data_IF_144360434525
#
_entry.id   IF_144360434525
#
_cell.length_a   1.000
_cell.length_b   1.000
_cell.length_c   1.000
_cell.angle_alpha   90.00
_cell.angle_beta   90.00
_cell.angle_gamma   90.00
#
_symmetry.space_group_name_H-M   'P 1'
#
loop_
_entity.id
_entity.type
_entity.pdbx_description
1 polymer ?
#
# COMPACT_ATOMS: atom_id res chain seq x y z
N UNK A 1 12.32 -59.92 -12.86
CA UNK A 1 11.72 -61.31 -14.06
C UNK A 1 10.76 -60.53 -15.06
N UNK A 2 11.88 -59.77 -16.24
CA UNK A 2 11.52 -59.56 -17.58
C UNK A 2 10.85 -60.26 -18.26
N UNK A 3 9.87 -59.42 -18.87
CA UNK A 3 9.05 -60.13 -20.48
C UNK A 3 8.54 -58.63 -20.76
N UNK A 4 9.31 -58.31 -21.83
CA UNK A 4 9.28 -58.48 -23.15
C UNK A 4 8.16 -57.69 -24.13
N UNK A 5 8.54 -56.69 -24.78
CA UNK A 5 7.89 -56.18 -26.15
C UNK A 5 7.07 -56.99 -27.48
N UNK A 6 6.26 -56.28 -28.26
CA UNK A 6 6.83 -56.10 -29.37
C UNK A 6 6.44 -54.90 -30.27
N UNK A 7 7.40 -54.94 -31.23
CA UNK A 7 7.88 -53.96 -31.74
C UNK A 7 7.27 -53.93 -33.00
N UNK A 8 6.46 -53.20 -34.15
CA UNK A 8 5.90 -52.47 -35.28
C UNK A 8 4.65 -51.98 -35.73
N UNK A 9 4.66 -51.21 -36.91
CA UNK A 9 5.25 -51.09 -38.13
C UNK A 9 4.72 -50.02 -38.49
N UNK A 10 5.77 -49.30 -39.42
CA UNK A 10 5.90 -48.09 -40.04
C UNK A 10 4.54 -47.83 -41.07
N UNK A 11 4.20 -46.33 -41.39
CA UNK A 11 3.81 -46.19 -42.94
C UNK A 11 3.18 -44.63 -42.76
N UNK A 12 3.50 -43.53 -43.37
CA UNK A 12 2.87 -42.48 -44.28
C UNK A 12 3.68 -41.30 -44.41
N UNK A 13 4.06 -41.15 -45.32
CA UNK A 13 4.27 -39.51 -45.69
C UNK A 13 3.22 -38.72 -45.74
N UNK A 14 3.48 -37.60 -45.18
CA UNK A 14 3.35 -36.69 -45.76
C UNK A 14 3.79 -35.26 -45.38
N UNK A 15 4.54 -34.81 -46.88
CA UNK A 15 4.98 -33.71 -47.34
C UNK A 15 4.18 -32.66 -47.77
N UNK A 16 4.10 -31.77 -46.89
CA UNK A 16 3.42 -30.11 -47.74
C UNK A 16 3.87 -29.43 -46.42
N UNK A 17 4.64 -27.82 -46.56
CA UNK A 17 5.00 -27.29 -47.55
C UNK A 17 4.29 -26.29 -47.65
N UNK A 18 4.85 -24.60 -46.96
CA UNK A 18 4.34 -23.85 -46.61
C UNK A 18 5.06 -23.02 -45.65
N UNK A 19 5.23 -21.92 -46.10
CA UNK A 19 5.73 -20.81 -44.54
C UNK A 19 4.86 -20.05 -44.13
N UNK A 20 5.46 -19.46 -42.78
CA UNK A 20 4.94 -18.78 -41.85
C UNK A 20 5.77 -18.27 -40.96
N UNK A 21 6.77 -17.29 -41.54
CA UNK A 21 7.56 -16.54 -40.34
C UNK A 21 6.32 -15.29 -39.90
N UNK A 22 6.47 -15.78 -38.20
CA UNK A 22 5.49 -15.07 -37.77
C UNK A 22 6.07 -14.89 -36.20
N UNK A 23 7.34 -13.90 -35.77
CA UNK A 23 7.76 -13.67 -34.89
C UNK A 23 7.24 -14.12 -33.40
N UNK A 24 8.00 -14.91 -32.61
CA UNK A 24 7.66 -15.31 -31.05
C UNK A 24 7.53 -13.71 -30.84
N UNK A 25 6.44 -13.58 -30.53
CA UNK A 25 6.13 -11.92 -29.56
C UNK A 25 7.12 -12.32 -28.12
N UNK A 26 7.53 -11.92 -27.65
CA UNK A 26 8.22 -12.08 -26.20
C UNK A 26 7.27 -11.97 -25.25
N UNK A 27 6.92 -13.37 -25.05
CA UNK A 27 6.27 -13.32 -23.34
C UNK A 27 7.76 -12.74 -22.73
N UNK A 28 7.30 -11.45 -22.34
CA UNK A 28 7.55 -10.77 -21.54
C UNK A 28 7.76 -11.49 -19.96
N UNK A 29 8.41 -12.82 -20.01
CA UNK A 29 8.79 -13.14 -18.74
C UNK A 29 9.21 -12.30 -17.74
N UNK A 30 8.39 -11.75 -16.77
CA UNK A 30 8.01 -10.98 -15.44
C UNK A 30 9.45 -11.31 -14.66
N UNK A 31 10.38 -10.89 -14.66
CA UNK A 31 11.66 -11.32 -13.92
C UNK A 31 11.33 -11.67 -12.98
N UNK A 32 11.08 -12.57 -11.81
CA UNK A 32 10.66 -12.52 -10.67
C UNK A 32 11.42 -12.00 -9.67
N UNK A 33 11.07 -10.69 -9.13
CA UNK A 33 11.18 -10.01 -8.23
C UNK A 33 12.39 -10.76 -7.39
N UNK A 34 13.64 -10.48 -6.84
CA UNK A 34 14.39 -11.19 -6.12
C UNK A 34 14.23 -10.60 -4.67
N UNK A 35 14.89 -11.46 -3.75
CA UNK A 35 14.21 -11.25 -2.53
C UNK A 35 15.01 -10.06 -1.48
N UNK A 36 16.00 -9.52 -2.36
CA UNK A 36 16.36 -8.46 -2.07
C UNK A 36 15.69 -7.24 -2.72
N UNK A 37 15.00 -7.21 -3.89
CA UNK A 37 13.68 -5.70 -4.34
C UNK A 37 13.08 -5.87 -2.94
N UNK A 38 12.26 -7.14 -3.17
CA UNK A 38 11.21 -7.41 -2.11
C UNK A 38 11.62 -6.44 -1.07
N UNK A 39 12.12 -6.93 -0.21
CA UNK A 39 12.76 -6.24 0.88
C UNK A 39 13.45 -4.64 0.84
N UNK A 40 14.10 -4.54 -0.01
CA UNK A 40 13.85 -2.89 -0.39
C UNK A 40 12.40 -1.76 -0.03
N UNK A 41 11.79 -2.86 -1.45
CA UNK A 41 10.32 -2.49 -1.59
C UNK A 41 9.57 -2.42 -0.50
N UNK A 42 9.58 -3.57 0.79
CA UNK A 42 9.01 -3.63 1.83
C UNK A 42 9.32 -2.42 2.86
N UNK A 43 10.71 -2.07 2.91
CA UNK A 43 11.15 -1.50 3.81
C UNK A 43 10.70 0.35 3.81
N UNK A 44 10.65 0.58 2.11
CA UNK A 44 10.67 1.43 1.83
C UNK A 44 8.80 2.02 2.20
N UNK A 45 8.13 1.00 1.72
CA UNK A 45 6.88 0.47 2.70
C UNK A 45 6.61 0.98 3.97
N UNK A 46 6.95 -0.20 4.92
CA UNK A 46 7.65 0.38 6.31
C UNK A 46 7.73 1.57 6.69
N UNK A 47 8.59 2.12 6.26
CA UNK A 47 8.98 3.88 6.55
C UNK A 47 8.10 4.61 6.19
N UNK A 48 7.45 4.78 5.22
CA UNK A 48 6.63 5.52 5.00
C UNK A 48 5.19 5.17 5.74
N UNK A 49 5.11 4.54 6.01
CA UNK A 49 3.92 3.71 6.93
C UNK A 49 3.79 4.32 8.53
N UNK A 50 5.30 4.23 8.95
CA UNK A 50 6.01 4.53 10.40
C UNK A 50 5.48 5.77 10.16
N UNK A 51 6.20 6.59 9.50
CA UNK A 51 6.30 8.39 9.42
C UNK A 51 4.57 8.95 9.29
N UNK A 52 3.80 8.14 8.40
CA UNK A 52 2.36 8.54 8.97
C UNK A 52 1.61 8.22 9.88
N UNK A 53 1.93 7.16 10.49
CA UNK A 53 1.26 6.63 11.80
C UNK A 53 1.87 7.50 12.61
N UNK A 54 2.74 7.74 12.57
CA UNK A 54 3.63 9.15 13.66
C UNK A 54 3.30 9.80 13.94
N UNK A 55 3.33 10.85 12.71
CA UNK A 55 2.94 12.42 12.42
C UNK A 55 0.96 12.48 12.74
N UNK A 56 0.03 11.24 12.26
CA UNK A 56 -0.84 10.67 12.45
C UNK A 56 -1.29 10.74 14.04
N UNK A 57 -0.58 10.58 14.68
CA UNK A 57 -0.43 10.16 16.60
C UNK A 57 -0.17 11.90 17.03
N UNK A 58 1.23 12.06 16.71
CA UNK A 58 1.61 13.39 16.98
C UNK A 58 0.45 14.65 16.97
N UNK A 59 -0.10 14.60 15.56
CA UNK A 59 -1.57 15.71 15.67
C UNK A 59 -3.00 15.33 16.42
N UNK A 60 -2.91 14.05 16.69
CA UNK A 60 -3.67 14.00 17.63
C UNK A 60 -3.52 13.98 19.13
N UNK A 61 -2.80 13.95 19.31
CA UNK A 61 -2.11 13.96 20.50
C UNK A 61 -2.26 16.19 21.26
N UNK A 62 -1.65 16.69 19.88
CA UNK A 62 -1.61 17.96 20.08
C UNK A 62 -3.10 18.83 19.62
N UNK A 63 -4.24 17.79 19.40
CA UNK A 63 -5.14 18.46 18.58
C UNK A 63 -6.45 19.34 19.46
N UNK A 64 -6.20 19.38 20.80
CA UNK A 64 -7.00 19.63 21.64
C UNK A 64 -6.66 21.49 21.84
N UNK A 65 -5.35 21.69 21.54
CA UNK A 65 -4.61 23.14 21.16
C UNK A 65 -4.80 23.51 20.06
N UNK A 66 -4.11 22.69 18.75
CA UNK A 66 -4.64 23.32 18.33
C UNK A 66 -6.03 24.11 17.69
N UNK A 67 -7.11 22.78 17.89
CA UNK A 67 -8.17 23.36 17.78
C UNK A 67 -8.36 24.62 18.36
N UNK A 68 -8.27 24.86 19.91
CA UNK A 68 -8.30 25.92 20.75
C UNK A 68 -7.38 27.55 19.65
N UNK A 69 -6.60 26.71 19.07
CA UNK A 69 -5.43 27.94 18.43
C UNK A 69 -5.95 28.80 17.65
N UNK A 70 -7.18 27.66 16.55
CA UNK A 70 -8.00 28.10 15.55
C UNK A 70 -9.50 28.52 15.68
N UNK A 71 -9.70 28.45 17.43
CA UNK A 71 -10.93 29.13 17.52
C UNK A 71 -12.19 28.52 17.12
N UNK A 72 -12.20 27.20 17.25
CA UNK A 72 -12.94 25.70 16.95
C UNK A 72 -13.50 25.43 18.34
N UNK A 73 -14.70 25.25 18.14
CA UNK A 73 -15.17 24.41 19.32
C UNK A 73 -15.08 22.63 19.47
N UNK A 74 -15.92 22.20 20.42
CA UNK A 74 -15.88 20.66 20.39
C UNK A 74 -16.63 20.09 19.30
N UNK A 75 -17.33 20.39 18.03
CA UNK A 75 -17.74 20.16 17.05
C UNK A 75 -16.49 19.99 16.21
N UNK A 76 -15.75 21.03 15.81
CA UNK A 76 -14.34 21.36 15.03
C UNK A 76 -13.93 19.83 15.61
N UNK A 77 -13.44 19.42 16.85
CA UNK A 77 -12.40 18.78 17.32
C UNK A 77 -12.95 17.22 16.72
N UNK A 78 -14.63 16.53 16.99
CA UNK A 78 -15.04 15.42 16.38
C UNK A 78 -14.82 15.53 15.08
N UNK A 79 -15.21 16.67 14.46
CA UNK A 79 -15.48 16.17 12.77
C UNK A 79 -13.98 16.39 12.10
N UNK A 80 -12.64 16.74 12.96
CA UNK A 80 -11.09 16.41 12.22
C UNK A 80 -10.73 14.74 12.70
N UNK A 81 -11.53 14.50 13.77
CA UNK A 81 -10.89 12.98 14.15
C UNK A 81 -11.90 12.06 12.81
N UNK A 82 -13.17 12.01 12.99
CA UNK A 82 -14.53 11.69 12.05
C UNK A 82 -14.13 11.93 10.51
N UNK A 83 -13.77 12.90 10.28
CA UNK A 83 -13.71 12.96 8.72
C UNK A 83 -12.32 12.38 8.26
N UNK A 84 -11.35 12.07 8.88
CA UNK A 84 -10.23 11.27 9.01
C UNK A 84 -10.54 10.31 8.62
N UNK A 85 -11.04 9.45 9.47
CA UNK A 85 -11.91 7.87 9.75
C UNK A 85 -12.62 7.87 8.46
N UNK A 86 -13.48 8.42 7.98
CA UNK A 86 -14.93 8.26 7.14
C UNK A 86 -13.86 8.26 5.72
N UNK A 87 -12.51 9.22 5.43
CA UNK A 87 -12.22 9.18 4.22
C UNK A 87 -11.39 8.38 3.91
N UNK A 88 -10.57 7.45 4.82
CA UNK A 88 -9.48 6.29 5.17
C UNK A 88 -10.73 5.22 4.90
N UNK A 89 -12.07 5.28 5.30
CA UNK A 89 -12.72 3.52 5.28
C UNK A 89 -13.26 4.09 3.94
N UNK A 90 -13.53 4.95 3.34
CA UNK A 90 -14.30 5.13 2.41
C UNK A 90 -13.44 4.94 0.96
N UNK A 91 -12.17 5.52 0.85
CA UNK A 91 -11.34 5.31 -0.25
C UNK A 91 -10.26 4.06 0.16
N UNK A 92 -10.19 2.65 1.16
CA UNK A 92 -9.65 1.63 1.39
C UNK A 92 -10.54 0.92 0.19
N UNK A 93 -11.82 0.85 -0.07
CA UNK A 93 -12.04 -0.18 -1.21
C UNK A 93 -11.48 0.54 -2.94
N UNK A 94 -11.31 1.69 -2.51
CA UNK A 94 -11.14 2.48 -3.88
C UNK A 94 -9.58 2.17 -4.36
N UNK A 95 -8.29 2.02 -3.58
CA UNK A 95 -7.19 1.72 -3.49
C UNK A 95 -7.12 0.26 -3.92
N UNK A 96 -8.15 -0.54 -3.34
CA UNK A 96 -7.92 -1.89 -3.67
C UNK A 96 -8.24 -2.39 -5.31
N UNK A 97 -9.45 -1.67 -5.56
CA UNK A 97 -9.93 -2.02 -7.09
C UNK A 97 -8.32 -1.02 -8.26
N UNK A 98 -7.81 -0.17 -7.41
CA UNK A 98 -7.02 0.66 -8.02
C UNK A 98 -5.84 -0.04 -8.35
N UNK A 99 -5.16 -1.20 -7.27
CA UNK A 99 -3.89 -1.61 -6.86
C UNK A 99 -4.01 -3.46 -8.34
N UNK A 100 -5.57 -3.61 -8.65
CA UNK A 100 -6.01 -4.49 -9.68
C UNK A 100 -5.24 -4.27 -10.86
N UNK A 101 -5.48 -2.81 -10.92
CA UNK A 101 -5.47 -2.36 -12.25
C UNK A 101 -3.98 -1.55 -13.00
N UNK A 102 -3.49 -1.17 -11.31
CA UNK A 102 -2.15 -0.02 -11.87
C UNK A 102 -1.12 -0.94 -10.81
N UNK A 103 0.46 -0.35 -11.21
CA UNK A 103 1.26 -1.08 -10.60
C UNK A 103 1.00 -0.53 -9.10
N UNK A 104 1.33 -1.36 -8.07
CA UNK A 104 1.73 -1.22 -6.76
C UNK A 104 2.45 -0.56 -6.22
N UNK A 105 3.70 -0.44 -6.70
CA UNK A 105 4.61 0.53 -6.32
C UNK A 105 4.32 1.96 -6.75
N UNK A 106 3.60 2.06 -7.99
CA UNK A 106 3.60 3.42 -8.46
C UNK A 106 1.98 4.24 -7.24
N UNK A 107 1.26 3.03 -6.89
CA UNK A 107 0.01 3.37 -5.74
C UNK A 107 0.46 3.81 -4.50
N UNK A 108 1.55 2.94 -4.10
CA UNK A 108 2.16 3.22 -2.51
C UNK A 108 2.93 4.92 -3.07
N UNK A 109 3.74 5.30 -3.73
CA UNK A 109 4.20 6.29 -4.13
C UNK A 109 3.10 7.71 -4.36
N UNK A 110 2.03 7.31 -4.91
CA UNK A 110 0.55 8.19 -4.80
C UNK A 110 -0.10 8.58 -3.61
N UNK A 111 -0.07 7.24 -2.92
CA UNK A 111 -0.32 7.50 -1.40
C UNK A 111 0.25 8.12 -0.51
N UNK A 112 1.65 8.01 -0.65
CA UNK A 112 2.47 8.79 0.33
C UNK A 112 2.61 10.22 -0.46
N UNK A 113 2.15 10.60 -1.37
CA UNK A 113 2.44 12.42 -1.49
C UNK A 113 1.51 12.70 -1.56
N UNK A 114 -0.06 12.39 -1.49
CA UNK A 114 -1.67 12.41 -1.15
C UNK A 114 -1.16 12.52 0.56
N UNK A 115 -0.58 11.97 1.79
CA UNK A 115 -0.20 12.02 2.88
C UNK A 115 0.28 13.24 2.86
N UNK A 116 1.47 13.39 2.53
CA UNK A 116 2.97 14.24 2.55
C UNK A 116 2.12 15.45 2.44
N UNK A 117 1.77 15.38 1.20
CA UNK A 117 1.13 17.14 0.96
C UNK A 117 -0.14 17.39 1.69
N UNK A 118 -0.56 16.62 2.20
CA UNK A 118 -2.11 16.95 3.41
C UNK A 118 -1.22 17.41 4.69
N UNK A 119 -0.26 16.37 4.82
CA UNK A 119 0.38 16.96 6.25
C UNK A 119 1.22 18.38 6.23
N UNK A 120 1.50 18.82 5.24
CA UNK A 120 2.07 20.41 4.73
C UNK A 120 0.75 21.19 5.09
N UNK A 121 0.08 20.87 4.04
CA UNK A 121 -1.24 22.00 4.39
C UNK A 121 -1.72 21.90 5.71
N UNK A 122 -1.69 21.48 6.11
CA UNK A 122 -2.48 20.79 7.62
C UNK A 122 -1.59 21.51 8.45
N UNK A 123 -0.34 21.44 8.29
CA UNK A 123 0.71 22.69 9.20
C UNK A 123 0.48 24.01 9.10
N UNK A 124 0.02 23.86 7.94
CA UNK A 124 -0.39 26.02 7.64
C UNK A 124 -1.83 26.21 7.42
N UNK A 125 -3.08 25.26 8.25
CA UNK A 125 -4.52 25.88 8.36
C UNK A 125 -4.52 26.32 9.50
N UNK A 126 -5.28 27.42 8.64
CA UNK A 126 -5.50 28.84 9.77
C UNK A 126 -7.02 28.66 10.25
N UNK A 127 -7.90 27.92 9.91
CA UNK A 127 -9.07 27.24 10.60
C UNK A 127 -9.13 25.86 10.85
N UNK A 128 -10.00 25.71 11.66
CA UNK A 128 -10.64 24.49 11.98
C UNK A 128 -11.15 23.73 10.57
N UNK A 129 -11.90 24.20 10.34
CA UNK A 129 -12.65 23.95 8.49
C UNK A 129 -11.15 23.67 7.82
N UNK A 130 -10.40 24.47 7.23
CA UNK A 130 -9.31 23.78 6.30
C UNK A 130 -8.60 22.97 7.13
N UNK A 131 -8.24 22.74 8.25
CA UNK A 131 -7.84 21.26 8.82
C UNK A 131 -8.59 20.22 8.79
N UNK A 132 -9.86 20.25 9.01
CA UNK A 132 -10.93 18.75 8.46
C UNK A 132 -10.40 18.55 7.16
N UNK A 133 -10.41 19.40 6.45
CA UNK A 133 -10.57 19.14 4.77
C UNK A 133 -8.91 18.81 4.86
N UNK A 134 -8.05 19.15 5.16
CA UNK A 134 -6.78 18.44 5.06
C UNK A 134 -6.82 17.01 6.19
N UNK A 135 -7.83 16.78 7.17
CA UNK A 135 -8.08 15.55 7.12
C UNK A 135 -8.59 14.18 6.65
N UNK A 136 -9.23 15.24 6.07
CA UNK A 136 -9.90 14.21 4.95
C UNK A 136 -8.54 14.03 3.36
N UNK A 137 -8.18 14.79 2.78
CA UNK A 137 -7.07 14.25 2.20
C UNK A 137 -5.49 13.21 2.91
N UNK A 138 -5.56 13.51 4.11
CA UNK A 138 -4.74 12.74 4.68
C UNK A 138 -5.32 11.33 4.84
N UNK A 139 -6.46 11.15 4.94
CA UNK A 139 -6.81 10.19 5.37
C UNK A 139 -7.35 9.45 4.18
N UNK A 140 -7.41 9.83 2.84
CA UNK A 140 -7.06 9.03 1.57
C UNK A 140 -5.69 9.01 1.02
N UNK A 141 -4.84 9.20 2.02
CA UNK A 141 -3.35 8.76 1.84
C UNK A 141 -3.60 7.74 2.71
N UNK A 142 -3.55 7.99 4.13
CA UNK A 142 -3.46 6.67 4.92
C UNK A 142 -4.55 5.53 5.19
N UNK A 143 -5.55 5.35 3.87
CA UNK A 143 -6.54 4.34 3.85
C UNK A 143 -5.74 3.89 2.29
N UNK A 144 -5.08 4.98 1.73
CA UNK A 144 -4.23 3.61 0.37
C UNK A 144 -2.78 3.07 1.03
N UNK A 145 -2.16 3.83 1.64
CA UNK A 145 -1.24 3.23 2.79
C UNK A 145 -1.33 1.99 3.44
N UNK A 146 -2.14 1.69 4.21
CA UNK A 146 -2.82 0.73 5.06
C UNK A 146 -3.52 -0.69 4.15
N UNK A 147 -4.09 -0.14 3.20
CA UNK A 147 -4.61 -1.15 1.88
C UNK A 147 -3.82 -1.71 1.03
N UNK A 148 -2.88 -0.94 0.77
CA UNK A 148 -1.66 -1.17 -0.59
C UNK A 148 -0.18 -2.30 0.53
N UNK A 149 -0.23 -1.68 1.58
CA UNK A 149 0.29 -3.04 2.11
C UNK A 149 -0.20 -4.21 2.80
N UNK A 150 -1.38 -4.19 2.50
CA UNK A 150 -1.62 -5.78 2.86
C UNK A 150 -1.77 -6.36 1.65
N UNK A 151 -1.97 -5.52 0.54
CA UNK A 151 -2.27 -6.24 -1.19
C UNK A 151 -0.65 -6.20 -1.46
N UNK A 152 0.35 -5.22 -1.18
CA UNK A 152 1.85 -5.83 -1.38
C UNK A 152 2.21 -7.02 -0.92
N UNK A 153 1.98 -6.79 0.27
CA UNK A 153 2.13 -8.42 1.34
C UNK A 153 2.10 -9.78 0.56
N UNK A 154 0.57 -9.46 0.12
CA UNK A 154 -0.34 -10.80 -0.13
C UNK A 154 0.41 -11.15 -1.21
N UNK A 155 0.60 -10.34 -2.25
CA UNK A 155 1.61 -10.53 -3.64
C UNK A 155 2.95 -10.86 -3.96
N UNK A 156 3.67 -10.89 -3.14
CA UNK A 156 5.17 -10.67 -2.87
C UNK A 156 5.05 -12.09 -1.78
N UNK A 157 4.68 -12.50 -0.92
CA UNK A 157 5.06 -13.34 0.30
C UNK A 157 3.91 -14.10 0.45
N UNK A 158 4.50 -15.47 -0.16
CA UNK A 158 4.17 -16.81 0.81
C UNK A 158 3.32 -16.90 1.68
N UNK A 159 1.80 -17.77 1.92
CA UNK A 159 0.94 -17.58 3.03
C UNK A 159 1.55 -17.78 4.46
N UNK A 160 2.15 -19.16 4.12
CA UNK A 160 3.05 -19.59 5.47
C UNK A 160 3.76 -18.38 6.04
N UNK A 161 4.49 -17.75 5.30
CA UNK A 161 6.00 -16.75 5.58
C UNK A 161 4.64 -15.40 6.00
N UNK A 162 3.58 -15.22 5.74
CA UNK A 162 2.68 -13.84 6.09
C UNK A 162 2.81 -13.55 7.56
N UNK A 163 2.50 -14.39 8.44
CA UNK A 163 2.68 -14.08 10.03
C UNK A 163 3.82 -13.54 10.64
N UNK A 164 5.09 -13.77 9.48
CA UNK A 164 6.07 -13.43 10.21
C UNK A 164 6.04 -11.72 9.88
N UNK A 165 5.55 -11.30 8.91
CA UNK A 165 5.87 -10.06 7.63
C UNK A 165 4.46 -8.92 8.34
N UNK A 166 3.48 -9.85 8.75
CA UNK A 166 2.23 -9.19 9.47
C UNK A 166 3.01 -8.74 10.97
N UNK A 167 3.95 -9.49 11.54
CA UNK A 167 4.68 -9.22 12.55
C UNK A 167 5.44 -7.82 12.50
N UNK A 168 6.09 -7.30 11.14
CA UNK A 168 7.11 -6.23 11.28
C UNK A 168 6.12 -4.94 10.95
N UNK A 169 4.83 -5.07 10.43
CA UNK A 169 3.79 -4.06 10.13
C UNK A 169 3.27 -3.67 11.63
N UNK A 170 2.74 -4.92 12.48
CA UNK A 170 2.76 -4.33 13.98
C UNK A 170 3.51 -4.18 14.50
N UNK A 171 4.81 -4.47 14.55
CA UNK A 171 5.91 -3.73 14.92
C UNK A 171 5.82 -2.15 15.14
N UNK A 172 6.05 -1.96 13.84
CA UNK A 172 6.14 -0.29 13.24
C UNK A 172 4.62 0.47 13.59
N UNK A 173 3.56 -0.10 13.80
CA UNK A 173 2.06 0.69 14.54
C UNK A 173 2.55 0.54 15.61
N UNK A 174 3.07 -0.56 16.45
CA UNK A 174 3.52 -0.51 17.92
C UNK A 174 4.60 1.07 18.30
N UNK A 175 5.43 1.14 17.14
CA UNK A 175 6.90 1.71 17.65
C UNK A 175 5.96 3.07 17.60
N UNK A 176 5.42 3.08 16.12
CA UNK A 176 5.14 4.41 15.80
C UNK A 176 4.06 5.45 16.70
N UNK A 177 2.89 4.31 17.56
CA UNK A 177 1.71 4.69 18.02
C UNK A 177 2.46 5.36 19.93
N UNK A 178 3.65 4.70 19.60
CA UNK A 178 3.88 4.94 21.62
C UNK A 178 5.07 6.24 21.15
N UNK A 179 6.00 6.25 20.03
CA UNK A 179 6.50 7.64 19.75
C UNK A 179 5.99 8.63 19.66
N UNK A 180 4.41 8.96 19.15
CA UNK A 180 3.37 9.81 18.97
C UNK A 180 3.27 10.59 20.18
N UNK A 181 3.10 10.41 21.26
CA UNK A 181 2.69 11.27 22.51
C UNK A 181 3.89 11.68 22.88
N UNK A 182 5.55 11.21 22.99
CA UNK A 182 6.60 11.50 23.21
C UNK A 182 7.37 12.41 22.35
N UNK A 183 6.55 12.69 20.98
CA UNK A 183 7.40 13.84 20.35
C UNK A 183 6.04 15.20 20.14
N UNK A 184 5.21 14.58 20.62
CA UNK A 184 4.06 15.71 20.46
C UNK A 184 3.16 16.12 21.79
N UNK A 185 3.72 15.64 22.88
CA UNK A 185 3.13 15.83 23.89
C UNK A 185 4.33 16.47 25.07
#
# INVERSE_FOLDING_TARGET
MATTTPTGVRGGHAKHGGHGGGNASGVSDGTPMTHRQIMEALTGLLLGMFVAILSSTVVSNALPEIISDLGGGQSAYTWVVTASLLAMTATTPLWGKLADLFSKKLLVQIALVIYVLGSVVAGLSTSSGMLIACRVVQGIGVGGLSALAQIVMAAMIAPRERGRYSGYLGAVFAVATVGGPLLGG
#
